data_IF_207488936200
#
_entry.id   IF_207488936200
#
_cell.length_a   1.000
_cell.length_b   1.000
_cell.length_c   1.000
_cell.angle_alpha   90.00
_cell.angle_beta   90.00
_cell.angle_gamma   90.00
#
_symmetry.space_group_name_H-M   'P 1'
#
loop_
_entity.id
_entity.type
_entity.pdbx_description
1 polymer ?
#
# COMPACT_ATOMS: atom_id res chain seq x y z
N UNK A 1 -59.85 23.95 -22.44
CA UNK A 1 -59.68 22.59 -22.51
C UNK A 1 -58.24 22.51 -22.33
N UNK A 2 -57.23 22.06 -21.45
CA UNK A 2 -57.28 21.14 -20.43
C UNK A 2 -56.47 19.95 -21.66
N UNK A 3 -55.19 19.30 -21.02
CA UNK A 3 -54.70 18.58 -19.57
C UNK A 3 -52.81 18.75 -20.16
N UNK A 4 -52.32 19.51 -18.73
CA UNK A 4 -51.57 18.61 -17.63
C UNK A 4 -50.70 17.53 -18.20
N UNK A 5 -49.45 17.78 -18.27
CA UNK A 5 -48.68 16.14 -18.13
C UNK A 5 -47.26 16.65 -16.90
N UNK A 6 -47.87 15.13 -16.02
CA UNK A 6 -46.95 14.83 -14.60
C UNK A 6 -45.61 15.04 -14.42
N UNK A 7 -45.15 14.84 -14.01
CA UNK A 7 -43.64 15.28 -13.42
C UNK A 7 -43.51 13.47 -12.80
N UNK A 8 -42.52 12.65 -13.44
CA UNK A 8 -42.30 11.56 -12.63
C UNK A 8 -40.64 11.57 -11.72
N UNK A 9 -40.38 12.19 -11.05
CA UNK A 9 -39.62 11.71 -9.72
C UNK A 9 -39.07 11.09 -9.92
N UNK A 10 -37.98 10.21 -10.19
CA UNK A 10 -37.46 9.06 -9.84
C UNK A 10 -37.02 8.95 -7.84
N UNK A 11 -37.26 8.47 -7.59
CA UNK A 11 -36.68 8.99 -5.82
C UNK A 11 -34.87 8.75 -5.96
N UNK A 12 -34.33 9.45 -5.21
CA UNK A 12 -32.98 9.40 -5.35
C UNK A 12 -32.41 8.68 -4.09
N UNK A 13 -31.53 7.68 -4.33
CA UNK A 13 -30.99 6.80 -3.38
C UNK A 13 -30.82 7.50 -1.89
N UNK A 14 -30.60 8.49 -1.77
CA UNK A 14 -31.01 9.30 -0.06
C UNK A 14 -32.17 9.00 0.89
N UNK A 15 -33.51 8.71 -0.54
CA UNK A 15 -35.17 8.30 0.52
C UNK A 15 -35.45 7.40 0.97
N UNK A 16 -34.22 6.33 0.37
CA UNK A 16 -34.27 4.91 0.64
C UNK A 16 -32.97 4.78 1.69
N UNK A 17 -32.47 5.31 1.85
CA UNK A 17 -31.03 5.27 2.95
C UNK A 17 -31.69 5.85 4.13
N UNK A 18 -32.31 6.94 4.24
CA UNK A 18 -33.17 7.71 5.23
C UNK A 18 -33.96 6.61 5.84
N UNK A 19 -35.07 5.93 5.19
CA UNK A 19 -36.42 5.01 5.52
C UNK A 19 -35.48 3.62 6.19
N UNK A 20 -34.95 3.18 5.83
CA UNK A 20 -33.31 1.87 6.13
C UNK A 20 -33.28 2.22 7.80
N UNK A 21 -32.67 3.67 7.74
CA UNK A 21 -31.75 4.32 8.82
C UNK A 21 -33.09 4.24 10.20
N UNK A 22 -34.84 5.02 9.67
CA UNK A 22 -35.35 5.26 10.65
C UNK A 22 -36.04 3.40 10.55
N UNK A 23 -36.30 2.79 10.09
CA UNK A 23 -36.31 1.35 10.51
C UNK A 23 -35.49 0.62 11.25
N UNK A 24 -34.20 0.97 11.06
CA UNK A 24 -33.38 0.31 12.52
C UNK A 24 -33.30 1.22 13.56
N UNK A 25 -33.26 2.48 13.60
CA UNK A 25 -33.35 3.00 14.70
C UNK A 25 -34.36 3.01 15.80
N UNK A 26 -35.78 2.29 15.28
CA UNK A 26 -36.81 1.91 15.99
C UNK A 26 -36.73 0.45 16.08
N UNK A 27 -35.97 -0.71 15.57
CA UNK A 27 -36.01 -1.42 16.37
C UNK A 27 -35.07 -1.80 17.40
N UNK A 28 -33.74 -0.88 17.10
CA UNK A 28 -32.91 -0.88 18.37
C UNK A 28 -32.86 -0.25 19.57
N UNK A 29 -34.11 0.49 19.45
CA UNK A 29 -33.91 1.64 20.45
C UNK A 29 -32.82 2.79 20.90
N UNK A 30 -32.28 2.91 20.29
CA UNK A 30 -31.21 3.88 20.23
C UNK A 30 -31.65 5.36 20.24
N UNK A 31 -31.73 6.19 21.75
CA UNK A 31 -31.77 6.86 21.93
C UNK A 31 -30.55 8.60 21.59
N UNK A 32 -29.54 8.26 21.26
CA UNK A 32 -28.86 9.08 21.27
C UNK A 32 -27.50 9.46 20.13
N UNK A 33 -27.05 10.20 19.07
CA UNK A 33 -25.71 10.14 18.57
C UNK A 33 -25.28 11.26 19.74
N UNK A 34 -23.77 11.03 20.44
CA UNK A 34 -22.95 11.54 21.12
C UNK A 34 -21.96 11.61 19.97
N UNK A 35 -21.78 12.94 19.62
CA UNK A 35 -20.61 13.09 18.90
C UNK A 35 -19.51 14.03 19.92
N UNK A 36 -18.08 13.17 20.34
CA UNK A 36 -17.33 14.06 21.00
C UNK A 36 -16.16 14.06 20.05
N UNK A 37 -15.87 15.69 20.18
CA UNK A 37 -14.70 16.13 19.03
C UNK A 37 -13.39 15.25 19.12
N UNK A 38 -12.72 14.53 18.47
CA UNK A 38 -11.19 14.38 17.92
C UNK A 38 -11.60 12.93 17.29
N UNK A 39 -11.02 13.27 16.03
CA UNK A 39 -11.32 12.04 14.66
C UNK A 39 -12.46 11.08 15.04
N UNK A 40 -13.12 11.04 13.80
CA UNK A 40 -14.23 10.61 13.74
C UNK A 40 -14.60 9.06 13.12
N UNK A 41 -14.10 8.48 14.35
CA UNK A 41 -14.75 6.99 14.02
C UNK A 41 -15.94 7.15 14.60
N UNK A 42 -17.11 6.38 13.87
CA UNK A 42 -18.84 6.97 14.43
C UNK A 42 -19.30 5.69 15.29
N UNK A 43 -19.69 5.93 16.45
CA UNK A 43 -19.94 4.73 17.58
C UNK A 43 -21.69 5.28 17.54
N UNK A 44 -22.21 3.75 17.82
CA UNK A 44 -23.67 4.15 18.07
C UNK A 44 -23.70 3.90 19.37
N UNK A 45 -24.30 4.07 20.47
CA UNK A 45 -24.16 3.91 22.34
C UNK A 45 -25.91 3.43 21.98
N UNK A 46 -25.55 2.42 22.37
CA UNK A 46 -27.22 1.54 23.03
C UNK A 46 -27.79 2.17 23.91
N UNK A 47 -28.76 1.61 24.20
CA UNK A 47 -29.66 2.22 25.55
C UNK A 47 -29.68 1.61 26.73
N UNK A 48 -28.34 0.71 26.66
CA UNK A 48 -27.16 0.13 27.99
C UNK A 48 -26.14 0.96 28.06
N UNK A 49 -25.80 1.96 27.34
CA UNK A 49 -24.41 2.66 27.55
C UNK A 49 -23.34 2.01 26.10
N UNK A 50 -23.62 0.86 25.82
CA UNK A 50 -22.46 0.44 25.02
C UNK A 50 -21.86 0.80 24.04
N UNK A 51 -20.79 1.06 23.77
CA UNK A 51 -20.17 1.56 23.11
C UNK A 51 -20.01 0.16 21.22
N UNK A 52 -20.58 0.65 20.09
CA UNK A 52 -20.77 -0.16 19.29
C UNK A 52 -20.11 0.38 17.93
N UNK A 53 -18.89 -0.44 17.27
CA UNK A 53 -17.81 0.24 16.26
C UNK A 53 -19.18 -0.17 14.85
N UNK A 54 -18.72 0.76 13.72
CA UNK A 54 -20.55 0.86 12.89
C UNK A 54 -19.71 0.07 11.57
N UNK A 55 -18.43 -0.04 11.75
CA UNK A 55 -17.76 -1.11 10.86
C UNK A 55 -18.24 -2.43 10.87
N UNK A 56 -17.76 -3.10 11.64
CA UNK A 56 -18.28 -4.47 12.30
C UNK A 56 -19.56 -4.79 13.44
N UNK A 57 -19.92 -3.97 13.91
CA UNK A 57 -21.40 -4.40 15.14
C UNK A 57 -20.19 -5.25 16.82
N UNK A 58 -19.24 -5.08 16.55
CA UNK A 58 -18.58 -5.80 17.49
C UNK A 58 -18.52 -4.69 18.87
N UNK A 59 -18.91 -5.05 19.65
CA UNK A 59 -18.73 -4.11 21.16
C UNK A 59 -17.41 -4.21 21.33
N UNK A 60 -17.71 -2.40 21.39
CA UNK A 60 -16.25 -1.93 21.76
C UNK A 60 -16.17 -2.10 23.32
N UNK A 61 -15.23 -2.47 24.27
CA UNK A 61 -14.71 -2.14 25.39
C UNK A 61 -14.11 -0.87 25.30
N UNK A 62 -15.00 0.30 26.63
CA UNK A 62 -14.50 0.89 26.58
C UNK A 62 -12.85 0.97 27.30
N UNK A 63 -11.79 1.03 26.60
CA UNK A 63 -10.30 0.62 26.88
C UNK A 63 -9.62 -0.28 26.32
N UNK A 64 -9.85 -0.92 25.29
CA UNK A 64 -9.47 -2.06 23.91
C UNK A 64 -8.61 -1.03 23.34
N UNK A 65 -7.32 -0.67 23.35
CA UNK A 65 -6.07 -0.12 22.72
C UNK A 65 -6.02 -0.95 21.38
N UNK A 66 -6.33 0.14 20.17
CA UNK A 66 -6.06 -0.25 18.70
C UNK A 66 -4.58 -0.85 19.02
N UNK A 67 -4.67 -1.70 17.69
CA UNK A 67 -3.35 -2.78 18.03
C UNK A 67 -3.39 -2.39 16.07
N UNK A 68 -1.84 -2.90 15.93
CA UNK A 68 -1.74 -3.02 14.17
C UNK A 68 -1.73 -4.76 13.80
N UNK A 69 -1.89 -5.80 14.76
CA UNK A 69 -1.78 -6.18 14.25
C UNK A 69 -3.10 -7.25 13.34
N UNK A 70 -3.85 -6.25 13.32
CA UNK A 70 -5.09 -6.61 12.54
C UNK A 70 -4.89 -6.32 11.09
N UNK A 71 -3.59 -5.43 10.54
CA UNK A 71 -3.30 -5.49 9.58
C UNK A 71 -2.66 -6.25 8.34
N UNK A 72 -1.88 -7.31 9.36
CA UNK A 72 -1.39 -7.94 8.61
C UNK A 72 -0.92 -9.59 9.21
N UNK A 73 -0.59 -10.85 8.33
CA UNK A 73 -0.14 -11.61 8.92
C UNK A 73 1.01 -11.68 9.54
N UNK A 74 1.58 -11.74 10.32
CA UNK A 74 3.22 -12.08 10.93
C UNK A 74 3.19 -13.36 10.98
N UNK A 75 4.60 -13.76 10.16
CA UNK A 75 5.54 -15.21 10.32
C UNK A 75 6.90 -14.53 10.78
N UNK A 76 7.37 -15.82 11.30
CA UNK A 76 9.12 -15.70 11.39
C UNK A 76 9.73 -16.85 10.78
N UNK A 77 10.44 -16.76 9.68
CA UNK A 77 11.03 -17.66 8.82
C UNK A 77 12.43 -17.45 9.07
N UNK A 78 13.47 -18.79 9.75
CA UNK A 78 14.37 -18.67 10.33
C UNK A 78 15.08 -17.49 11.40
N UNK A 79 13.68 -16.89 11.83
CA UNK A 79 14.32 -15.70 12.54
C UNK A 79 14.15 -14.28 11.72
N UNK A 80 13.70 -14.23 10.55
CA UNK A 80 13.43 -12.99 9.78
C UNK A 80 11.98 -12.74 9.94
N UNK A 81 11.62 -11.54 10.16
CA UNK A 81 10.13 -11.00 9.92
C UNK A 81 9.48 -10.64 8.87
N UNK A 82 8.67 -11.68 8.65
CA UNK A 82 7.98 -11.06 7.29
C UNK A 82 6.26 -10.89 7.76
N UNK A 83 6.16 -10.16 6.77
CA UNK A 83 4.68 -9.61 7.15
C UNK A 83 3.56 -10.23 5.92
N UNK A 84 2.53 -10.39 5.75
CA UNK A 84 1.70 -10.42 4.46
C UNK A 84 0.42 -9.54 5.12
N UNK A 85 0.31 -8.58 4.04
CA UNK A 85 -0.93 -7.95 3.98
C UNK A 85 -1.76 -8.16 2.68
N UNK A 86 -2.96 -7.85 3.18
CA UNK A 86 -4.05 -8.10 1.66
C UNK A 86 -4.30 -6.89 0.37
N UNK A 87 -3.97 -5.81 1.35
CA UNK A 87 -4.15 -4.40 0.51
C UNK A 87 -2.61 -4.07 0.68
N UNK A 88 -1.97 -3.38 -0.22
CA UNK A 88 -0.64 -2.80 -0.01
C UNK A 88 -0.39 -1.72 0.92
N UNK A 89 -0.93 -0.61 1.10
CA UNK A 89 -1.16 0.18 1.66
C UNK A 89 -1.31 0.11 3.18
N UNK A 90 -1.62 -0.99 3.44
CA UNK A 90 -1.96 -2.11 5.32
C UNK A 90 -0.26 -2.24 5.63
N UNK A 91 0.59 -2.35 4.44
CA UNK A 91 2.25 -2.31 4.93
C UNK A 91 2.42 -1.74 5.71
N UNK A 92 2.22 0.35 5.79
CA UNK A 92 2.49 0.47 6.65
C UNK A 92 2.88 0.65 8.31
N UNK A 93 1.52 -0.69 9.22
CA UNK A 93 1.77 -1.06 9.93
C UNK A 93 2.91 -2.45 10.69
N UNK A 94 2.88 -2.66 9.51
CA UNK A 94 4.45 -3.79 9.74
C UNK A 94 5.97 -2.87 9.61
N UNK A 95 5.44 -1.62 8.79
CA UNK A 95 6.87 -0.47 8.65
C UNK A 95 6.83 -0.11 9.97
N UNK A 96 5.80 0.63 10.58
CA UNK A 96 5.92 1.02 11.48
C UNK A 96 6.17 0.17 13.00
N UNK A 97 6.05 -1.05 12.94
CA UNK A 97 6.91 -2.08 14.25
C UNK A 97 8.30 -2.36 13.89
N UNK A 98 8.78 -2.37 12.36
CA UNK A 98 9.99 -1.96 12.37
C UNK A 98 11.19 -1.20 12.49
N UNK A 99 10.41 0.13 12.32
CA UNK A 99 10.98 1.71 12.41
C UNK A 99 11.33 1.68 14.02
N UNK A 100 10.47 1.12 14.81
CA UNK A 100 10.36 1.21 16.03
C UNK A 100 11.32 0.33 16.82
N UNK A 101 12.02 -0.18 15.79
CA UNK A 101 13.02 -1.36 16.54
C UNK A 101 14.28 -1.20 16.24
N UNK A 102 14.78 -0.10 15.66
CA UNK A 102 15.52 0.37 14.86
C UNK A 102 15.84 2.30 15.33
N UNK A 103 17.01 2.43 15.41
CA UNK A 103 17.74 3.90 16.18
C UNK A 103 17.39 4.86 14.77
N UNK A 104 16.95 4.72 13.61
CA UNK A 104 16.57 5.64 12.38
C UNK A 104 16.07 4.82 11.46
N UNK A 105 14.88 5.74 10.76
CA UNK A 105 14.19 4.91 9.50
C UNK A 105 14.70 4.29 9.15
N UNK A 106 14.69 2.98 8.56
CA UNK A 106 15.00 2.37 7.41
C UNK A 106 14.77 2.42 6.08
N UNK A 107 15.68 2.26 4.85
CA UNK A 107 15.03 2.33 3.86
C UNK A 107 13.86 1.05 3.42
N UNK A 108 13.46 1.47 2.40
CA UNK A 108 12.78 0.39 1.89
C UNK A 108 13.24 0.38 0.08
N UNK A 109 13.32 -0.91 -0.12
CA UNK A 109 13.28 -1.24 -1.56
C UNK A 109 11.93 -1.87 -1.79
N UNK A 110 11.14 -1.36 -2.48
CA UNK A 110 10.15 -2.24 -2.99
C UNK A 110 10.20 -2.86 -4.56
N UNK A 111 9.81 -3.83 -4.67
CA UNK A 111 9.53 -5.12 -6.23
C UNK A 111 8.20 -5.04 -6.13
N UNK A 112 7.40 -4.09 -7.58
CA UNK A 112 5.69 -3.53 -7.17
C UNK A 112 5.51 -3.85 -8.99
N UNK A 113 4.45 -3.97 -9.29
CA UNK A 113 3.58 -3.63 -11.18
C UNK A 113 3.57 -2.31 -10.68
N UNK A 114 3.22 -1.42 -9.52
CA UNK A 114 2.50 -0.28 -10.00
C UNK A 114 3.79 0.89 -9.30
N UNK A 115 3.70 1.83 -9.37
CA UNK A 115 4.63 2.92 -9.08
C UNK A 115 4.48 3.29 -7.42
N UNK A 116 3.46 2.80 -7.00
CA UNK A 116 3.60 3.14 -5.56
C UNK A 116 3.92 4.80 -5.01
N UNK A 117 4.16 5.59 -5.93
CA UNK A 117 4.68 7.49 -5.60
C UNK A 117 3.32 8.44 -5.53
N UNK A 118 1.93 7.64 -5.29
CA UNK A 118 1.11 8.95 -4.96
C UNK A 118 1.37 9.72 -3.63
N UNK A 119 0.72 11.20 -3.79
CA UNK A 119 1.17 11.80 -2.39
C UNK A 119 0.03 11.29 -1.65
N UNK A 120 0.79 11.27 0.24
CA UNK A 120 -0.22 10.87 1.12
C UNK A 120 -1.72 11.35 1.07
N UNK A 121 -2.55 10.64 1.17
CA UNK A 121 -3.57 11.31 1.36
C UNK A 121 -4.44 12.04 -0.17
N UNK A 122 -3.92 11.36 -1.30
CA UNK A 122 -4.60 12.23 -2.27
C UNK A 122 -6.12 11.96 -2.68
N UNK A 123 -6.94 10.90 -3.02
CA UNK A 123 -7.79 10.11 -3.29
C UNK A 123 -8.92 10.78 -1.50
N UNK A 124 -8.45 10.62 -0.37
CA UNK A 124 -9.26 10.93 0.66
C UNK A 124 -9.50 12.85 0.56
N UNK A 125 -8.07 13.28 0.23
CA UNK A 125 -8.53 15.23 -0.30
C UNK A 125 -9.15 15.16 -1.28
N UNK A 126 -9.07 15.03 -2.01
CA UNK A 126 -10.53 15.39 -3.17
C UNK A 126 -11.95 14.78 -2.83
N UNK A 127 -12.13 13.47 -2.43
CA UNK A 127 -13.43 13.70 -1.84
C UNK A 127 -13.88 14.52 -0.72
N UNK A 128 -13.11 15.03 0.23
CA UNK A 128 -13.48 16.00 1.07
C UNK A 128 -13.35 17.45 0.50
N UNK A 129 -12.83 17.95 -0.53
CA UNK A 129 -12.80 18.80 -1.10
C UNK A 129 -14.10 18.83 -2.33
N UNK A 130 -14.33 17.55 -2.63
CA UNK A 130 -15.72 17.88 -3.58
C UNK A 130 -16.90 17.59 -2.62
N UNK A 131 -17.12 17.40 -1.37
CA UNK A 131 -17.63 17.81 0.24
C UNK A 131 -17.77 19.08 0.40
N UNK A 132 -16.89 20.02 0.02
CA UNK A 132 -16.82 21.37 0.39
C UNK A 132 -16.08 21.67 1.73
N UNK A 133 -15.49 20.63 2.35
CA UNK A 133 -14.64 19.86 3.53
C UNK A 133 -13.50 20.36 3.68
N UNK A 134 -12.89 20.56 2.19
CA UNK A 134 -11.23 21.01 2.24
C UNK A 134 -11.03 21.41 1.07
N UNK A 135 -11.48 22.92 0.95
CA UNK A 135 -10.73 23.93 -0.35
C UNK A 135 -9.86 23.80 -0.47
N UNK A 136 -8.62 23.76 0.61
CA UNK A 136 -7.28 23.30 0.27
C UNK A 136 -7.00 22.13 0.30
N UNK A 137 -6.61 20.94 -0.88
CA UNK A 137 -6.41 19.99 -0.46
C UNK A 137 -4.82 19.74 -0.02
N UNK A 138 -3.94 20.10 -0.62
CA UNK A 138 -2.47 20.65 -0.40
C UNK A 138 -2.73 20.40 1.17
N UNK A 139 -2.94 21.49 1.75
CA UNK A 139 -3.15 21.58 2.96
C UNK A 139 -3.35 21.04 4.00
N UNK A 140 -4.61 20.32 3.88
CA UNK A 140 -5.13 19.06 3.94
C UNK A 140 -4.85 17.94 4.13
N UNK A 141 -4.21 17.59 3.26
CA UNK A 141 -3.04 16.57 3.21
C UNK A 141 -1.73 16.44 4.31
N UNK A 142 -1.17 17.46 3.84
CA UNK A 142 -0.05 17.59 4.55
C UNK A 142 -0.23 18.06 6.66
N UNK A 143 -1.77 18.33 6.80
CA UNK A 143 -2.22 18.35 7.98
C UNK A 143 -2.41 16.72 8.54
N UNK A 144 -3.17 15.74 7.31
CA UNK A 144 -3.26 14.30 8.18
C UNK A 144 -2.02 14.09 7.96
N UNK A 145 -0.62 14.09 7.08
CA UNK A 145 0.71 13.14 7.24
C UNK A 145 1.30 13.99 8.34
N UNK A 146 1.27 15.33 9.16
CA UNK A 146 1.84 15.67 10.47
C UNK A 146 1.51 15.08 11.47
N UNK A 147 -0.10 14.54 11.76
CA UNK A 147 -0.50 13.36 12.34
C UNK A 147 -0.15 12.22 12.42
N UNK A 148 0.74 12.10 11.60
CA UNK A 148 1.65 10.07 11.58
C UNK A 148 2.49 10.55 12.23
N UNK A 149 2.29 8.94 14.07
CA UNK A 149 3.23 9.36 14.38
C UNK A 149 3.15 7.77 14.34
N UNK A 150 4.53 7.32 13.73
CA UNK A 150 4.94 5.89 14.02
C UNK A 150 5.39 5.36 15.10
N UNK A 151 5.30 5.73 16.37
CA UNK A 151 5.42 4.94 17.71
C UNK A 151 3.87 4.81 18.73
N UNK A 152 3.31 5.03 17.83
CA UNK A 152 1.49 5.07 18.64
C UNK A 152 0.58 3.99 17.35
N UNK A 153 -0.06 3.22 17.84
CA UNK A 153 -1.03 2.45 16.75
C UNK A 153 -2.23 3.18 16.69
N UNK A 154 -2.51 4.01 17.56
CA UNK A 154 -3.99 4.68 17.14
C UNK A 154 -3.68 5.51 15.72
N UNK A 155 -2.52 6.11 15.91
CA UNK A 155 -2.09 7.07 14.74
C UNK A 155 -1.64 6.78 13.87
N UNK A 156 -1.31 5.18 13.33
CA UNK A 156 -1.02 4.66 12.43
C UNK A 156 -2.43 3.76 11.71
N UNK A 157 -3.39 2.90 12.74
CA UNK A 157 -4.57 2.56 12.36
C UNK A 157 -5.61 3.96 11.66
N UNK A 158 -5.47 5.38 12.30
CA UNK A 158 -5.89 5.84 11.42
C UNK A 158 -5.30 6.77 10.17
N UNK A 159 -4.03 6.57 9.98
CA UNK A 159 -3.41 6.79 8.73
C UNK A 159 -4.05 5.42 7.66
N UNK A 160 -3.99 4.54 8.05
CA UNK A 160 -4.27 3.43 6.73
C UNK A 160 -5.90 3.98 6.25
N UNK A 161 -6.87 3.64 7.57
CA UNK A 161 -8.25 4.15 7.58
C UNK A 161 -8.07 4.59 5.98
N UNK A 162 -7.28 6.18 5.71
CA UNK A 162 -7.51 7.31 4.50
C UNK A 162 -6.78 7.21 3.24
N UNK A 163 -5.66 6.40 3.44
CA UNK A 163 -4.56 5.75 2.44
C UNK A 163 -5.40 4.71 1.82
N UNK A 164 -4.89 5.23 0.83
CA UNK A 164 -5.40 4.10 -0.87
C UNK A 164 -4.21 4.42 -1.86
N UNK A 165 -4.82 3.06 -2.85
CA UNK A 165 -3.93 3.53 -4.23
C UNK A 165 -2.77 3.99 -3.69
N UNK A 166 -1.82 3.17 -3.87
CA UNK A 166 -0.30 3.59 -3.68
C UNK A 166 0.09 4.87 -2.93
N UNK A 167 -0.70 5.23 -1.75
CA UNK A 167 -0.25 6.54 -0.97
C UNK A 167 0.98 6.65 0.26
N UNK A 168 1.06 4.85 0.70
CA UNK A 168 1.33 4.56 1.44
C UNK A 168 2.91 5.05 1.73
N UNK A 169 3.63 4.46 0.65
CA UNK A 169 5.26 5.06 0.63
C UNK A 169 4.98 6.52 1.29
N UNK A 170 4.89 7.38 0.68
CA UNK A 170 4.58 8.71 0.49
C UNK A 170 4.24 9.29 2.23
N UNK A 171 3.17 8.55 2.90
CA UNK A 171 3.16 8.50 4.13
C UNK A 171 4.08 8.02 4.74
N UNK A 172 4.86 7.38 4.64
CA UNK A 172 5.82 6.70 5.33
C UNK A 172 7.30 7.82 5.32
N UNK A 173 7.62 7.71 4.53
CA UNK A 173 8.50 8.49 4.15
C UNK A 173 8.46 10.01 5.04
N UNK A 174 7.64 10.53 4.60
CA UNK A 174 6.79 11.92 5.37
C UNK A 174 6.40 12.15 6.72
N UNK A 175 6.43 10.79 7.10
CA UNK A 175 5.94 10.45 9.04
C UNK A 175 7.40 9.95 9.50
N UNK A 176 8.84 9.79 8.66
CA UNK A 176 9.92 9.34 8.97
C UNK A 176 9.71 7.83 9.55
N UNK A 177 8.74 6.92 9.29
CA UNK A 177 8.11 5.63 9.05
C UNK A 177 9.48 4.91 8.18
N UNK A 178 9.97 5.41 7.05
CA UNK A 178 10.77 4.54 6.42
C UNK A 178 11.33 6.03 6.03
N UNK A 179 12.70 6.17 5.85
CA UNK A 179 14.10 6.73 5.41
C UNK A 179 14.14 7.34 4.48
N UNK A 180 13.95 6.41 3.12
CA UNK A 180 14.49 6.59 1.71
C UNK A 180 13.74 5.48 0.66
N UNK A 181 12.88 5.45 -0.07
CA UNK A 181 12.43 4.41 -0.63
C UNK A 181 13.13 4.42 -2.08
N UNK A 182 13.24 2.82 -2.75
CA UNK A 182 13.55 2.70 -4.00
C UNK A 182 12.65 1.83 -4.51
N UNK A 183 12.11 2.14 -5.54
CA UNK A 183 10.88 1.79 -6.23
C UNK A 183 11.16 0.85 -7.25
N UNK A 184 11.18 -0.56 -7.19
CA UNK A 184 11.89 -1.19 -8.73
C UNK A 184 10.02 -1.70 -9.39
N UNK A 185 9.74 -1.30 -10.00
CA UNK A 185 8.28 -0.94 -11.04
C UNK A 185 8.03 -2.08 -12.32
N UNK A 186 7.44 -2.51 -12.66
CA UNK A 186 6.95 -2.48 -14.10
C UNK A 186 5.97 -1.59 -14.85
N UNK A 187 5.48 -0.79 -14.08
CA UNK A 187 4.50 0.19 -15.16
C UNK A 187 5.22 1.45 -15.06
N UNK A 188 4.47 2.00 -15.96
CA UNK A 188 5.49 4.00 -16.19
C UNK A 188 4.31 4.51 -16.04
N UNK A 189 2.85 4.21 -15.01
CA UNK A 189 1.57 5.31 -15.70
C UNK A 189 1.42 6.16 -14.90
N UNK A 190 2.69 6.64 -14.48
CA UNK A 190 2.67 8.64 -13.81
C UNK A 190 4.16 8.58 -12.89
N UNK A 191 5.00 7.87 -12.81
CA UNK A 191 6.82 8.22 -12.06
C UNK A 191 7.11 9.12 -13.33
N UNK A 192 7.78 10.06 -12.70
CA UNK A 192 8.30 10.89 -13.41
C UNK A 192 9.94 10.21 -12.55
N UNK A 193 10.63 10.00 -13.76
CA UNK A 193 11.83 8.87 -13.68
C UNK A 193 12.73 10.12 -12.13
N UNK A 194 12.95 9.44 -11.01
CA UNK A 194 13.55 10.39 -10.24
C UNK A 194 15.16 10.94 -11.39
N UNK A 195 15.02 12.06 -11.74
CA UNK A 195 15.93 12.25 -12.38
C UNK A 195 17.05 13.12 -11.15
N UNK A 196 18.13 12.16 -10.96
CA UNK A 196 19.86 12.38 -9.99
C UNK A 196 19.36 13.39 -9.19
N UNK A 197 18.60 13.99 -8.63
CA UNK A 197 18.32 14.90 -7.62
C UNK A 197 17.62 14.40 -6.78
N UNK A 198 17.38 15.29 -5.09
CA UNK A 198 17.01 14.87 -4.50
C UNK A 198 15.58 14.74 -4.21
N UNK A 199 14.95 13.86 -4.06
CA UNK A 199 13.19 14.11 -4.15
C UNK A 199 13.02 14.35 -3.00
N UNK A 200 12.16 15.66 -2.97
CA UNK A 200 11.33 15.96 -1.67
C UNK A 200 11.19 15.17 -0.67
N UNK A 201 10.01 14.09 -1.26
CA UNK A 201 9.50 12.97 -0.70
C UNK A 201 10.61 11.78 -0.34
N UNK A 202 11.77 11.90 -1.10
CA UNK A 202 12.54 11.17 -0.76
C UNK A 202 12.23 9.35 -1.20
N UNK A 203 11.29 9.30 -2.23
CA UNK A 203 10.72 8.56 -3.27
C UNK A 203 11.85 8.45 -4.73
N UNK A 204 12.27 7.41 -4.96
CA UNK A 204 12.82 7.02 -5.82
C UNK A 204 12.96 5.85 -6.95
N UNK A 205 11.74 6.45 -8.01
CA UNK A 205 11.44 4.90 -8.58
C UNK A 205 12.64 4.91 -9.80
N UNK A 206 12.73 4.22 -9.66
CA UNK A 206 14.20 3.17 -10.53
C UNK A 206 13.43 3.09 -12.14
N UNK A 207 14.21 3.84 -13.07
CA UNK A 207 13.76 3.71 -14.67
C UNK A 207 14.18 2.70 -15.60
N UNK A 208 13.01 2.03 -15.92
CA UNK A 208 13.17 1.24 -17.12
C UNK A 208 12.40 1.37 -18.27
N UNK A 209 12.88 1.04 -19.52
CA UNK A 209 12.56 0.47 -20.67
C UNK A 209 11.99 -0.12 -21.38
N UNK A 210 12.55 -1.23 -20.63
CA UNK A 210 11.76 -2.53 -21.16
C UNK A 210 13.49 -3.42 -20.57
N UNK A 211 13.04 -5.16 -20.89
CA UNK A 211 14.27 -6.07 -20.37
C UNK A 211 15.06 -5.84 -21.50
N UNK A 212 15.89 -6.23 -20.44
CA UNK A 212 17.69 -5.90 -20.59
C UNK A 212 17.98 -6.78 -21.78
N UNK A 213 18.63 -5.54 -22.71
CA UNK A 213 19.14 -5.59 -24.36
C UNK A 213 18.09 -5.77 -25.71
N UNK A 214 16.73 -5.58 -24.86
CA UNK A 214 15.62 -5.24 -26.32
C UNK A 214 16.08 -4.40 -27.04
N UNK A 215 16.24 -4.73 -28.41
CA UNK A 215 16.07 -4.17 -29.59
C UNK A 215 14.74 -3.57 -30.47
N UNK A 216 13.62 -3.97 -29.77
CA UNK A 216 12.14 -4.19 -30.73
C UNK A 216 11.82 -2.35 -30.26
N UNK A 217 11.38 -2.05 -31.81
CA UNK A 217 10.98 -0.42 -31.67
C UNK A 217 9.44 -0.15 -32.65
N UNK A 218 8.92 -0.04 -32.07
CA UNK A 218 7.77 0.12 -30.68
C UNK A 218 7.61 -0.89 -29.86
N UNK A 219 8.08 -0.74 -28.62
CA UNK A 219 7.76 -2.13 -27.69
C UNK A 219 6.42 -2.55 -28.21
N UNK A 220 6.52 -3.95 -27.47
CA UNK A 220 5.33 -4.78 -27.58
C UNK A 220 4.82 -5.33 -26.53
N UNK A 221 3.95 -6.58 -26.76
CA UNK A 221 3.38 -6.93 -25.75
C UNK A 221 4.23 -7.82 -24.94
N UNK A 222 4.84 -8.85 -25.98
CA UNK A 222 6.11 -9.69 -25.87
C UNK A 222 7.17 -8.88 -24.56
N UNK A 223 7.21 -7.77 -25.36
CA UNK A 223 8.48 -7.04 -24.23
C UNK A 223 8.30 -6.90 -22.60
N UNK A 224 6.64 -6.58 -22.66
CA UNK A 224 5.98 -7.12 -21.32
C UNK A 224 5.91 -8.23 -20.75
N UNK A 225 5.94 -9.17 -20.96
CA UNK A 225 5.96 -10.65 -20.73
C UNK A 225 7.57 -10.96 -20.41
N UNK A 226 8.39 -10.22 -21.52
CA UNK A 226 9.84 -10.85 -21.25
C UNK A 226 10.20 -9.99 -20.47
N UNK A 227 9.96 -8.74 -19.92
CA UNK A 227 10.54 -8.09 -18.65
C UNK A 227 10.07 -8.40 -17.62
N UNK A 228 8.76 -8.86 -17.45
CA UNK A 228 8.06 -9.27 -16.06
C UNK A 228 8.93 -10.72 -15.80
N UNK A 229 9.04 -11.49 -16.51
CA UNK A 229 10.28 -12.76 -16.42
C UNK A 229 11.32 -12.56 -15.63
N UNK A 230 11.96 -11.37 -16.32
CA UNK A 230 13.01 -10.58 -15.42
C UNK A 230 12.71 -10.49 -14.24
N UNK A 231 11.86 -9.49 -13.67
CA UNK A 231 11.66 -8.69 -12.50
C UNK A 231 12.50 -9.95 -11.16
N UNK A 232 13.30 -10.53 -10.40
CA UNK A 232 13.59 -11.05 -9.76
C UNK A 232 15.06 -12.11 -10.34
N UNK A 233 14.94 -11.34 -11.69
CA UNK A 233 16.46 -12.39 -12.00
C UNK A 233 17.74 -11.78 -11.90
N UNK A 234 18.55 -11.93 -11.25
CA UNK A 234 20.09 -11.39 -11.23
C UNK A 234 20.27 -10.52 -11.71
N UNK A 235 20.33 -10.66 -13.30
CA UNK A 235 20.73 -9.44 -13.89
C UNK A 235 19.66 -8.03 -13.90
N UNK A 236 18.84 -8.32 -13.65
CA UNK A 236 17.69 -7.21 -13.76
C UNK A 236 17.66 -6.85 -12.78
N UNK A 237 17.54 -7.19 -11.49
CA UNK A 237 18.17 -6.77 -9.99
C UNK A 237 19.26 -5.86 -10.16
N UNK A 238 20.44 -6.64 -10.82
CA UNK A 238 21.76 -6.06 -10.78
C UNK A 238 21.78 -4.39 -11.52
N UNK A 239 21.38 -4.21 -12.42
CA UNK A 239 20.78 -2.85 -13.50
C UNK A 239 20.06 -2.57 -12.32
N UNK A 240 19.35 -2.55 -11.79
CA UNK A 240 18.18 -2.13 -11.13
C UNK A 240 18.91 -1.56 -9.86
N UNK A 241 19.49 -2.48 -9.29
CA UNK A 241 20.48 -1.70 -7.89
C UNK A 241 21.68 -0.81 -8.38
N UNK A 242 22.40 -1.19 -9.31
CA UNK A 242 23.31 -0.23 -9.77
C UNK A 242 22.67 1.54 -10.17
N UNK A 243 21.46 1.51 -10.99
CA UNK A 243 21.05 2.39 -10.96
C UNK A 243 20.69 3.17 -9.84
N UNK A 244 20.17 2.59 -8.76
CA UNK A 244 19.62 3.13 -7.47
C UNK A 244 21.13 3.57 -6.47
N UNK A 245 22.23 3.00 -7.00
CA UNK A 245 23.57 3.22 -6.12
C UNK A 245 23.59 4.77 -7.12
N UNK A 246 23.51 4.82 -7.57
CA UNK A 246 23.78 6.10 -8.48
C UNK A 246 23.05 7.51 -8.08
N UNK A 247 21.69 7.06 -7.69
CA UNK A 247 21.01 7.83 -7.29
C UNK A 247 21.36 8.03 -5.91
N UNK A 248 21.34 6.91 -5.21
CA UNK A 248 21.90 6.76 -3.94
C UNK A 248 23.17 7.95 -3.38
N UNK A 249 24.44 7.94 -4.52
CA UNK A 249 25.31 8.91 -4.31
C UNK A 249 25.05 10.18 -3.98
N UNK A 250 23.80 10.54 -4.93
CA UNK A 250 23.47 11.64 -5.01
C UNK A 250 22.66 12.45 -3.70
N UNK A 251 22.36 11.63 -2.89
CA UNK A 251 21.78 12.09 -1.74
C UNK A 251 22.58 11.06 -0.85
N UNK A 252 23.74 11.37 -0.36
CA UNK A 252 24.90 10.97 0.62
C UNK A 252 24.58 9.36 0.68
N UNK A 253 23.81 8.43 0.55
CA UNK A 253 24.30 7.22 0.86
C UNK A 253 25.25 6.57 -0.46
N UNK A 254 26.18 5.40 0.44
CA UNK A 254 27.23 4.86 -0.62
C UNK A 254 26.18 3.39 -1.57
N UNK A 255 25.12 3.54 -1.05
CA UNK A 255 24.88 2.43 -1.93
C UNK A 255 23.16 2.55 -1.56
N UNK A 256 22.12 1.94 -1.91
CA UNK A 256 20.89 1.21 -1.62
C UNK A 256 20.76 0.42 0.09
N UNK A 257 21.61 -0.15 -0.20
CA UNK A 257 22.01 -1.38 0.73
C UNK A 257 22.66 -1.10 2.13
N UNK A 258 22.92 0.42 1.63
CA UNK A 258 24.16 0.83 3.18
C UNK A 258 23.81 0.78 4.54
N UNK A 259 22.17 0.88 4.43
CA UNK A 259 21.56 1.08 5.68
C UNK A 259 20.38 0.23 5.71
N UNK A 260 20.23 -0.49 7.00
CA UNK A 260 19.14 -1.17 7.42
C UNK A 260 17.73 -1.36 6.58
N UNK A 261 17.02 -1.51 5.97
CA UNK A 261 16.49 -1.55 4.68
C UNK A 261 14.95 -2.98 5.06
N UNK A 262 13.87 -2.32 4.40
CA UNK A 262 12.48 -3.60 4.47
C UNK A 262 12.67 -4.09 3.10
N UNK A 263 12.89 -4.89 2.89
CA UNK A 263 12.38 -5.55 1.81
C UNK A 263 10.86 -5.66 1.23
N UNK A 264 9.57 -5.08 0.34
CA UNK A 264 8.98 -4.93 0.50
C UNK A 264 8.34 -5.50 -1.18
N UNK A 265 7.11 -6.20 -1.22
CA UNK A 265 7.25 -7.27 -2.45
C UNK A 265 5.62 -6.83 -2.67
N UNK A 266 5.25 -6.78 -3.88
CA UNK A 266 4.10 -6.77 -4.32
C UNK A 266 4.40 -7.99 -5.02
N UNK A 267 2.77 -8.82 -4.64
CA UNK A 267 2.39 -10.33 -5.29
C UNK A 267 2.45 -9.78 -6.83
N UNK A 268 1.78 -8.51 -7.66
CA UNK A 268 0.98 -8.21 -8.46
C UNK A 268 1.94 -7.89 -9.46
N UNK A 269 3.76 -7.67 -8.78
CA UNK A 269 4.62 -7.88 -9.85
C UNK A 269 4.94 -9.24 -10.30
N UNK A 270 4.69 -10.14 -10.40
CA UNK A 270 4.93 -10.98 -10.92
C UNK A 270 3.34 -11.50 -12.00
N UNK A 271 3.68 -11.61 -13.25
CA UNK A 271 2.82 -11.65 -14.19
C UNK A 271 2.69 -13.10 -14.90
N UNK A 272 3.53 -13.65 -14.64
CA UNK A 272 3.58 -15.27 -15.40
C UNK A 272 4.49 -16.50 -13.91
N UNK A 273 4.20 -17.76 -14.28
CA UNK A 273 5.05 -18.64 -13.93
C UNK A 273 6.21 -18.32 -13.54
N UNK A 274 6.89 -18.07 -15.02
CA UNK A 274 8.52 -17.47 -15.08
C UNK A 274 9.31 -16.31 -14.07
N UNK A 275 8.34 -15.45 -14.23
CA UNK A 275 8.58 -14.56 -13.24
C UNK A 275 9.25 -14.30 -11.46
N UNK A 276 8.20 -15.90 -11.03
CA UNK A 276 8.32 -16.06 -9.65
C UNK A 276 9.16 -17.47 -9.81
N UNK A 277 9.81 -17.97 -11.18
CA UNK A 277 10.54 -19.23 -11.14
C UNK A 277 11.73 -18.28 -11.74
N UNK A 278 13.08 -17.87 -11.13
CA UNK A 278 14.10 -17.47 -11.56
C UNK A 278 15.03 -18.21 -12.11
N UNK A 279 15.97 -18.24 -12.84
CA UNK A 279 16.82 -19.39 -13.47
C UNK A 279 18.16 -18.74 -12.53
N UNK A 280 18.34 -17.71 -12.41
CA UNK A 280 19.31 -17.20 -11.34
C UNK A 280 18.73 -15.81 -10.55
N UNK A 281 18.27 -16.42 -9.21
CA UNK A 281 18.63 -15.67 -7.88
C UNK A 281 18.96 -15.06 -6.79
N UNK A 282 19.92 -15.41 -7.23
CA UNK A 282 21.21 -15.08 -6.69
C UNK A 282 21.22 -13.62 -5.72
N UNK A 283 20.87 -12.33 -6.27
CA UNK A 283 20.66 -11.32 -6.03
C UNK A 283 19.29 -10.87 -5.45
N UNK A 284 18.25 -11.78 -5.68
CA UNK A 284 17.27 -11.70 -4.79
C UNK A 284 17.47 -12.29 -3.51
N UNK A 285 18.19 -13.38 -3.40
CA UNK A 285 18.43 -14.14 -1.94
C UNK A 285 19.31 -13.29 -1.17
N UNK A 286 20.23 -12.05 -1.98
CA UNK A 286 21.03 -11.72 -1.33
C UNK A 286 20.24 -10.45 -0.65
N UNK A 287 19.56 -10.10 -1.29
CA UNK A 287 18.20 -8.85 -0.82
C UNK A 287 17.11 -9.59 0.31
N UNK A 288 16.62 -10.73 0.22
CA UNK A 288 15.92 -11.26 1.29
C UNK A 288 16.98 -11.85 2.44
N UNK A 289 18.26 -12.26 2.84
CA UNK A 289 19.05 -12.27 3.48
C UNK A 289 19.23 -11.10 4.42
N UNK A 290 20.09 -10.00 3.77
CA UNK A 290 20.21 -8.59 4.42
C UNK A 290 19.24 -7.76 5.39
N UNK A 291 17.68 -7.79 4.07
CA UNK A 291 16.88 -7.07 4.42
C UNK A 291 16.25 -7.32 6.60
N UNK A 292 16.04 -6.73 6.68
CA UNK A 292 15.90 -6.50 8.07
C UNK A 292 14.34 -7.08 8.93
N UNK A 293 13.58 -7.02 7.47
CA UNK A 293 12.06 -7.46 7.55
C UNK A 293 11.77 -7.85 6.09
N UNK A 294 10.69 -8.30 5.77
CA UNK A 294 9.67 -8.48 4.34
C UNK A 294 8.29 -8.15 4.78
N UNK A 295 8.38 -7.49 4.16
CA UNK A 295 6.42 -7.19 3.79
C UNK A 295 6.31 -7.84 2.56
N UNK A 296 5.15 -8.16 2.46
CA UNK A 296 4.42 -8.84 1.30
C UNK A 296 2.61 -8.61 1.36
N UNK A 297 2.69 -7.88 -0.25
CA UNK A 297 1.09 -7.29 -0.24
C UNK A 297 0.42 -8.25 -1.50
N UNK A 298 -0.73 -8.73 -0.69
CA UNK A 298 -1.31 -9.67 -1.75
C UNK A 298 -1.83 -9.76 -2.94
N UNK A 299 -3.02 -8.29 -2.97
CA UNK A 299 -3.33 -7.71 -3.58
C UNK A 299 -4.09 -8.46 -4.89
N UNK A 300 -5.20 -9.39 -4.45
CA UNK A 300 -5.41 -10.78 -5.16
C UNK A 300 -6.26 -9.93 -6.86
N UNK A 301 -6.60 -8.89 -6.36
CA UNK A 301 -7.34 -8.22 -7.81
C UNK A 301 -6.33 -7.88 -8.68
N UNK A 302 -5.17 -7.43 -8.05
CA UNK A 302 -4.15 -6.58 -8.85
C UNK A 302 -3.29 -7.67 -9.76
N UNK A 303 -3.20 -8.59 -8.89
CA UNK A 303 -2.17 -9.76 -9.47
C UNK A 303 -3.04 -10.76 -10.52
N UNK A 304 -4.24 -10.45 -10.80
CA UNK A 304 -5.40 -11.05 -11.43
C UNK A 304 -5.22 -10.31 -13.08
N UNK A 305 -5.42 -8.75 -12.52
CA UNK A 305 -5.72 -7.90 -13.28
C UNK A 305 -4.64 -7.83 -14.58
N UNK A 306 -2.97 -8.17 -13.78
CA UNK A 306 -2.09 -8.12 -14.77
C UNK A 306 -1.35 -9.15 -14.48
N UNK A 307 -2.11 -10.44 -14.52
CA UNK A 307 -1.52 -12.00 -14.78
C UNK A 307 -1.49 -11.50 -16.59
N UNK A 308 -0.55 -11.76 -17.05
CA UNK A 308 0.04 -12.03 -18.70
C UNK A 308 -0.17 -13.65 -19.38
N UNK A 309 0.09 -14.64 -18.81
CA UNK A 309 -0.11 -15.64 -19.19
C UNK A 309 -2.00 -16.13 -19.26
N UNK A 310 -2.76 -16.15 -19.92
CA UNK A 310 -4.02 -16.77 -19.89
C UNK A 310 -4.53 -18.38 -20.02
N UNK A 311 -3.30 -19.19 -20.34
CA UNK A 311 -3.02 -20.77 -20.43
C UNK A 311 -2.83 -21.24 -19.23
N UNK A 312 -1.54 -20.82 -18.23
CA UNK A 312 -1.10 -21.44 -17.06
C UNK A 312 -1.15 -20.08 -16.31
N UNK A 313 -2.59 -20.00 -15.33
CA UNK A 313 -3.01 -19.16 -14.38
C UNK A 313 -2.33 -19.37 -12.76
N UNK A 314 -2.02 -18.93 -12.30
CA UNK A 314 -1.30 -18.79 -11.28
C UNK A 314 -2.20 -17.86 -9.96
N UNK A 315 -2.77 -18.69 -8.92
CA UNK A 315 -3.39 -17.35 -7.79
C UNK A 315 -2.81 -17.12 -7.04
N UNK A 316 -3.27 -16.27 -5.96
CA UNK A 316 -2.39 -15.20 -5.40
C UNK A 316 -1.94 -16.30 -3.78
N UNK A 317 -2.45 -17.33 -4.01
CA UNK A 317 -1.84 -18.39 -2.54
C UNK A 317 -0.93 -18.71 -3.03
N UNK A 318 -1.14 -19.44 -4.58
CA UNK A 318 -0.37 -20.52 -4.64
C UNK A 318 1.28 -19.46 -4.77
N UNK A 319 0.62 -18.25 -5.43
CA UNK A 319 2.22 -16.69 -5.35
C UNK A 319 2.54 -16.85 -4.39
N UNK A 320 2.08 -16.20 -3.59
CA UNK A 320 2.62 -16.39 -1.55
C UNK A 320 3.35 -17.62 -1.61
N UNK A 321 3.12 -18.79 -1.82
CA UNK A 321 3.62 -20.07 -1.68
C UNK A 321 5.26 -20.14 -2.13
N UNK A 322 4.97 -19.85 -3.51
CA UNK A 322 6.02 -19.76 -3.99
C UNK A 322 7.29 -18.80 -3.76
N UNK A 323 7.00 -17.56 -3.60
CA UNK A 323 7.56 -16.44 -2.13
C UNK A 323 8.10 -16.98 -0.85
N UNK A 324 6.97 -17.24 -0.46
CA UNK A 324 7.47 -17.88 0.72
C UNK A 324 8.83 -18.52 0.96
N UNK A 325 8.89 -19.55 -0.41
CA UNK A 325 9.64 -20.79 -0.40
C UNK A 325 10.79 -20.04 -0.81
N UNK A 326 10.77 -19.23 -1.82
CA UNK A 326 12.05 -18.37 -2.06
C UNK A 326 12.93 -17.58 -0.60
N UNK A 327 12.02 -17.00 0.15
CA UNK A 327 12.01 -16.54 1.32
C UNK A 327 13.05 -18.04 2.41
N UNK A 328 12.18 -18.78 2.48
CA UNK A 328 13.06 -20.17 3.09
C UNK A 328 14.16 -20.81 2.49
N UNK A 329 14.25 -20.58 1.30
CA UNK A 329 15.68 -21.26 0.36
C UNK A 329 16.70 -20.01 0.49
N UNK A 330 16.45 -18.62 1.04
CA UNK A 330 17.09 -17.76 1.06
C UNK A 330 18.11 -17.82 2.23
N UNK A 331 17.69 -18.37 3.37
CA UNK A 331 17.57 -18.02 4.38
C UNK A 331 18.63 -19.53 5.10
#
# INVERSE_FOLDING_TARGET
MIFSGEGSEKPTSLWVAQRLFRRHALATGATQLCTTEIGRTQVLQDQRGLLRCCICGCRLRNGDKLSLNPFFQHRVIQGKDIYVVDDHHKALAAWALVRRSLLSAPNLITIDHHTDIHEAFLGHAHWENYGGRAPDQEAFRLGLVAQIDWRRDESIVGAIEYLKHDEHIDAATCSDTIGNAFCIQLSDSGGTPSTHASAANRIYALPFECFIGCKVKPHNDDCLVQQSNEIIETRYLDDQLARGAEISRCIGLPHIEAAPYILDIDLDAFHTRKAISPHDPTTFYRLIRNAVAITIATEAECVKDEWLDGEDQMDTAELLNALLTHVEQAL
#
